data_IF_698144403034
#
_entry.id   IF_698144403034
#
_cell.length_a   1.000
_cell.length_b   1.000
_cell.length_c   1.000
_cell.angle_alpha   90.00
_cell.angle_beta   90.00
_cell.angle_gamma   90.00
#
_symmetry.space_group_name_H-M   'P 1'
#
loop_
_entity.id
_entity.type
_entity.pdbx_description
1 polymer ?
#
# COMPACT_ATOMS: atom_id res chain seq x y z
N UNK A 1 -11.38 17.52 -19.25
CA UNK A 1 -11.27 16.18 -18.14
C UNK A 1 -10.99 16.91 -16.63
N UNK A 2 -12.76 16.64 -15.96
CA UNK A 2 -13.10 16.97 -14.73
C UNK A 2 -12.80 16.44 -13.75
N UNK A 3 -12.16 17.45 -12.86
CA UNK A 3 -11.65 17.06 -11.26
C UNK A 3 -12.25 16.19 -10.51
N UNK A 4 -13.20 15.71 -11.10
CA UNK A 4 -14.22 14.62 -9.98
C UNK A 4 -13.57 13.48 -9.57
N UNK A 5 -12.83 12.87 -10.66
CA UNK A 5 -11.95 11.83 -11.02
C UNK A 5 -10.81 12.06 -10.26
N UNK A 6 -10.09 13.20 -9.94
CA UNK A 6 -9.00 12.82 -8.86
C UNK A 6 -8.64 12.77 -7.47
N UNK A 7 -8.82 11.34 -6.91
CA UNK A 7 -8.70 11.13 -5.18
C UNK A 7 -7.86 11.54 -3.99
N UNK A 8 -6.71 11.87 -4.99
CA UNK A 8 -5.20 12.01 -4.03
C UNK A 8 -4.86 13.75 -4.36
N UNK A 9 -4.50 14.71 -4.31
CA UNK A 9 -4.24 15.92 -5.04
C UNK A 9 -3.35 16.44 -3.68
N UNK A 10 -1.94 16.39 -4.25
CA UNK A 10 -0.78 17.13 -3.73
C UNK A 10 -0.29 17.95 -4.22
N UNK A 11 -0.47 19.37 -3.53
CA UNK A 11 -0.22 20.40 -4.91
C UNK A 11 1.01 21.34 -4.08
N UNK A 12 2.43 21.28 -4.41
CA UNK A 12 3.19 22.04 -4.11
C UNK A 12 3.97 21.82 -2.37
N UNK A 13 3.89 20.60 -1.72
CA UNK A 13 3.75 20.26 -0.88
C UNK A 13 5.57 20.90 -0.10
N UNK A 14 5.73 21.42 0.93
CA UNK A 14 6.94 21.45 1.29
C UNK A 14 6.93 20.79 3.06
N UNK A 15 8.06 20.34 3.48
CA UNK A 15 7.91 19.34 4.68
C UNK A 15 9.32 19.84 5.13
N UNK A 16 9.11 20.11 5.88
CA UNK A 16 11.36 20.07 6.90
C UNK A 16 10.88 20.08 8.13
N UNK A 17 11.98 19.41 8.94
CA UNK A 17 12.04 19.26 10.03
C UNK A 17 13.27 19.58 10.67
N UNK A 18 13.14 20.87 11.28
CA UNK A 18 14.17 21.92 11.60
C UNK A 18 14.69 22.44 10.37
N UNK A 19 16.00 21.82 10.94
CA UNK A 19 16.59 22.41 9.28
C UNK A 19 16.33 21.73 7.83
N UNK A 20 16.08 20.16 8.14
CA UNK A 20 16.13 19.23 6.85
C UNK A 20 14.76 19.34 6.32
N UNK A 21 15.11 19.72 4.95
CA UNK A 21 13.79 20.03 4.16
C UNK A 21 14.06 18.15 3.60
N UNK A 22 12.51 17.98 3.66
CA UNK A 22 12.26 16.59 3.03
C UNK A 22 11.37 16.76 1.93
N UNK A 23 10.31 17.26 1.62
CA UNK A 23 9.32 17.73 0.53
C UNK A 23 9.72 18.90 0.05
N UNK A 24 9.92 19.28 -1.15
CA UNK A 24 10.41 20.78 -1.79
C UNK A 24 9.12 20.91 -3.28
N UNK A 25 8.51 21.36 -2.81
CA UNK A 25 7.37 21.93 -3.79
C UNK A 25 7.21 20.51 -4.89
N UNK A 26 6.52 19.55 -3.79
CA UNK A 26 6.26 18.24 -4.11
C UNK A 26 4.43 18.26 -4.59
N UNK A 27 4.78 17.71 -5.76
CA UNK A 27 3.46 17.44 -6.67
C UNK A 27 2.75 16.61 -6.93
N UNK A 28 1.48 15.30 -6.57
CA UNK A 28 1.14 14.67 -7.34
C UNK A 28 -0.05 14.44 -7.34
N UNK A 29 -0.88 13.57 -8.65
CA UNK A 29 -2.44 13.63 -8.45
C UNK A 29 -2.66 11.87 -8.39
N UNK A 30 -3.78 11.10 -7.96
CA UNK A 30 -3.99 10.28 -8.68
C UNK A 30 -5.18 9.88 -8.51
N UNK A 31 -5.74 9.22 -9.49
CA UNK A 31 -7.08 9.12 -10.02
C UNK A 31 -7.71 8.26 -9.70
N UNK A 32 -8.86 7.90 -9.52
CA UNK A 32 -10.04 6.92 -9.24
C UNK A 32 -9.56 5.89 -9.82
N UNK A 33 -9.62 4.26 -9.61
CA UNK A 33 -9.33 3.23 -10.36
C UNK A 33 -7.96 2.94 -10.57
N UNK A 34 -6.82 3.98 -10.43
CA UNK A 34 -5.43 3.99 -10.63
C UNK A 34 -4.84 2.77 -9.29
N UNK A 35 -4.10 2.21 -9.68
CA UNK A 35 -2.82 1.36 -9.30
C UNK A 35 -1.59 1.76 -9.28
N UNK A 36 -1.19 2.47 -8.00
CA UNK A 36 0.30 3.49 -7.95
C UNK A 36 1.36 2.66 -7.06
N UNK A 37 2.26 2.47 -7.66
CA UNK A 37 3.12 2.38 -6.58
C UNK A 37 4.27 3.49 -6.45
N UNK A 38 4.38 3.84 -5.62
CA UNK A 38 5.55 4.95 -4.86
C UNK A 38 6.82 4.30 -4.26
N UNK A 39 7.83 4.57 -5.16
CA UNK A 39 9.27 4.00 -4.86
C UNK A 39 10.04 5.48 -4.80
N UNK A 40 11.47 5.03 -4.25
CA UNK A 40 12.50 6.78 -4.79
C UNK A 40 12.85 6.01 -3.17
N UNK A 41 13.99 7.54 -2.83
CA UNK A 41 14.50 7.44 -1.57
C UNK A 41 14.00 8.07 -0.13
N UNK A 42 13.89 8.93 0.58
CA UNK A 42 13.55 9.32 1.51
C UNK A 42 12.44 10.17 1.39
N UNK A 43 11.13 10.45 2.46
CA UNK A 43 10.18 11.01 2.28
C UNK A 43 8.86 10.45 2.17
N UNK A 44 8.49 9.24 1.30
CA UNK A 44 7.35 8.41 0.84
C UNK A 44 6.28 8.21 2.04
N UNK A 45 7.15 7.71 3.31
CA UNK A 45 5.98 7.36 4.45
C UNK A 45 5.75 8.73 4.99
N UNK A 46 6.40 9.93 5.29
CA UNK A 46 6.11 11.59 5.28
C UNK A 46 4.76 11.60 4.55
N UNK A 47 5.05 11.54 2.72
CA UNK A 47 3.84 12.00 1.89
C UNK A 47 2.77 11.40 2.19
N UNK A 48 2.99 10.25 2.52
CA UNK A 48 2.01 9.22 2.93
C UNK A 48 1.15 9.87 4.16
N UNK A 49 1.65 9.91 5.22
CA UNK A 49 1.17 10.53 6.51
C UNK A 49 0.27 11.72 6.11
N UNK A 50 0.94 12.80 5.34
CA UNK A 50 0.17 14.04 5.26
C UNK A 50 -0.67 13.77 4.14
N UNK A 51 -0.70 12.72 3.36
CA UNK A 51 -2.16 12.61 2.61
C UNK A 51 -3.28 11.93 3.67
N UNK A 52 -3.01 11.22 4.76
CA UNK A 52 -3.81 10.22 5.87
C UNK A 52 -3.89 11.81 6.42
N UNK A 53 -3.51 12.82 6.60
CA UNK A 53 -3.83 14.10 7.73
C UNK A 53 -3.25 13.84 9.12
N UNK A 54 -2.15 12.99 8.91
CA UNK A 54 -1.24 12.05 10.43
C UNK A 54 -0.09 13.24 10.47
N UNK A 55 -0.12 13.64 9.40
CA UNK A 55 1.08 14.71 9.73
C UNK A 55 1.29 16.42 9.15
N UNK A 56 0.89 17.43 9.70
CA UNK A 56 0.92 18.68 8.76
C UNK A 56 2.50 19.05 7.53
N UNK A 57 1.99 19.34 6.39
CA UNK A 57 3.19 20.02 5.57
C UNK A 57 3.65 21.19 6.08
N UNK A 58 4.38 21.73 6.01
CA UNK A 58 5.26 23.17 6.10
C UNK A 58 3.97 23.97 4.91
N UNK A 59 3.80 23.89 3.94
CA UNK A 59 3.54 24.95 2.98
C UNK A 59 2.95 23.68 2.10
N UNK A 60 2.14 23.98 0.81
CA UNK A 60 1.19 23.62 0.09
C UNK A 60 -0.05 23.18 0.78
N UNK A 61 -0.63 22.26 0.16
CA UNK A 61 -1.89 21.89 -0.14
C UNK A 61 -1.88 20.05 -0.46
N UNK A 62 -2.84 19.44 0.93
CA UNK A 62 -3.46 18.21 0.47
C UNK A 62 -4.30 17.70 0.23
N UNK A 63 -5.60 16.90 -0.74
CA UNK A 63 -6.63 16.73 -0.83
C UNK A 63 -6.89 15.24 -0.94
N UNK A 64 -7.83 14.45 -0.52
CA UNK A 64 -8.47 13.26 -0.07
C UNK A 64 -9.71 13.31 -0.50
N UNK A 65 -10.07 12.98 -1.62
CA UNK A 65 -11.18 12.52 -1.77
C UNK A 65 -11.85 13.83 -1.94
N UNK A 66 -11.28 15.24 -2.35
CA UNK A 66 -12.19 16.39 -2.55
C UNK A 66 -11.96 17.18 -0.81
N UNK A 67 -11.93 16.43 0.14
CA UNK A 67 -11.67 17.29 1.24
C UNK A 67 -10.19 17.82 1.08
N UNK A 68 -9.88 18.81 1.67
CA UNK A 68 -8.38 19.74 2.48
C UNK A 68 -8.09 18.59 3.69
N UNK A 69 -7.38 18.31 3.89
CA UNK A 69 -6.90 17.22 4.93
C UNK A 69 -6.47 18.30 6.56
N UNK A 70 -6.28 19.94 6.17
CA UNK A 70 -5.76 20.42 6.82
C UNK A 70 -6.54 22.13 7.28
N UNK A 71 -7.11 22.09 6.22
CA UNK A 71 -8.06 23.01 6.20
C UNK A 71 -9.72 22.72 6.21
N UNK A 72 -9.86 21.34 6.16
CA UNK A 72 -11.36 20.47 6.19
C UNK A 72 -12.02 21.19 7.69
N UNK A 73 -13.66 21.13 7.55
CA UNK A 73 -14.32 21.03 8.79
C UNK A 73 -13.88 19.43 9.57
N UNK A 74 -14.08 19.28 10.61
CA UNK A 74 -13.97 18.51 11.53
C UNK A 74 -15.14 17.55 10.63
N UNK A 75 -16.45 17.62 10.61
CA UNK A 75 -17.19 16.98 9.73
C UNK A 75 -16.65 16.37 8.46
N UNK A 76 -16.25 17.08 7.95
CA UNK A 76 -15.86 16.85 6.53
C UNK A 76 -14.71 16.07 6.75
N UNK A 77 -13.79 16.15 7.50
CA UNK A 77 -12.46 15.29 7.62
C UNK A 77 -12.90 13.70 8.16
N UNK A 78 -13.57 14.22 9.38
CA UNK A 78 -14.69 12.21 9.94
C UNK A 78 -15.25 11.21 8.36
N UNK A 79 -15.78 12.14 7.44
CA UNK A 79 -16.35 11.53 6.75
C UNK A 79 -15.08 11.41 5.65
N UNK A 80 -14.32 11.83 5.02
CA UNK A 80 -13.46 11.36 4.81
C UNK A 80 -12.36 9.91 5.10
N UNK A 81 -11.99 10.33 6.30
CA UNK A 81 -11.44 9.27 6.80
C UNK A 81 -12.40 7.71 7.02
N UNK A 82 -13.49 7.43 6.73
CA UNK A 82 -14.61 6.34 6.53
C UNK A 82 -14.37 5.94 4.84
N UNK A 83 -13.83 6.66 4.39
CA UNK A 83 -13.67 6.50 2.85
C UNK A 83 -12.17 6.08 2.48
N UNK A 84 -11.17 5.95 3.06
CA UNK A 84 -10.33 5.40 2.72
C UNK A 84 -9.52 4.38 3.45
N UNK A 85 -9.35 3.36 3.37
CA UNK A 85 -7.92 2.08 3.96
C UNK A 85 -6.96 2.41 4.64
N UNK A 86 -6.14 1.66 5.72
CA UNK A 86 -4.85 1.82 5.70
C UNK A 86 -3.94 0.90 5.99
N UNK A 87 -3.29 0.08 5.34
CA UNK A 87 -1.91 -0.74 6.09
C UNK A 87 -1.10 -0.56 6.11
N UNK A 88 -0.56 -0.65 7.53
CA UNK A 88 1.17 -0.36 7.89
C UNK A 88 1.99 -1.28 7.50
N UNK A 89 3.09 -1.13 7.30
CA UNK A 89 4.06 -2.06 7.43
C UNK A 89 3.88 -3.45 7.90
N UNK A 90 4.11 -3.21 9.50
CA UNK A 90 3.71 -4.40 10.71
C UNK A 90 2.41 -4.34 10.92
N UNK A 91 1.53 -4.34 9.80
CA UNK A 91 -0.16 -4.16 9.77
C UNK A 91 -0.97 -3.63 11.17
N UNK A 92 -0.47 -3.86 12.16
CA UNK A 92 -0.34 -2.61 13.31
C UNK A 92 -2.06 -3.45 13.76
N UNK A 93 -2.33 -4.67 13.89
CA UNK A 93 -2.93 -5.60 14.63
C UNK A 93 -2.77 -4.89 16.49
N UNK A 94 -4.60 -4.79 16.75
CA UNK A 94 -4.28 -4.60 18.42
C UNK A 94 -4.05 -6.46 19.02
N UNK A 95 -3.48 -6.24 19.64
CA UNK A 95 -2.43 -7.33 19.88
C UNK A 95 -3.55 -7.94 21.41
N UNK A 96 -4.54 -7.96 21.76
CA UNK A 96 -5.94 -7.86 22.50
C UNK A 96 -6.87 -8.55 22.15
N UNK A 97 -7.12 -8.33 20.79
CA UNK A 97 -8.28 -8.48 20.23
C UNK A 97 -7.72 -9.51 18.70
N UNK A 98 -8.61 -10.90 18.88
CA UNK A 98 -8.94 -11.59 17.51
C UNK A 98 -8.69 -11.00 16.39
N UNK A 99 -8.54 -11.69 14.93
CA UNK A 99 -9.08 -11.59 13.68
C UNK A 99 -9.85 -10.69 13.25
N UNK A 100 -11.18 -11.60 14.42
CA UNK A 100 -12.36 -10.71 13.73
C UNK A 100 -12.60 -9.65 14.61
N UNK A 101 -12.12 -9.38 15.64
CA UNK A 101 -12.41 -8.36 16.74
C UNK A 101 -11.77 -7.20 16.22
N UNK A 102 -10.21 -7.42 15.50
CA UNK A 102 -9.77 -6.60 14.54
C UNK A 102 -10.20 -6.10 13.10
N UNK A 103 -10.94 -6.72 12.78
CA UNK A 103 -11.42 -6.48 11.27
C UNK A 103 -12.88 -5.57 11.52
N UNK A 104 -13.71 -6.01 13.17
CA UNK A 104 -15.06 -5.39 13.29
C UNK A 104 -14.75 -3.78 13.88
N UNK A 105 -13.27 -3.73 14.34
CA UNK A 105 -13.18 -2.52 14.92
C UNK A 105 -13.97 -1.34 14.04
N UNK A 106 -13.41 -1.02 12.75
CA UNK A 106 -13.82 0.24 12.30
C UNK A 106 -15.49 0.46 11.75
N UNK A 107 -15.93 -1.23 12.10
CA UNK A 107 -17.12 -1.42 11.53
C UNK A 107 -17.96 -0.86 12.93
N UNK A 108 -17.54 -1.11 13.78
CA UNK A 108 -18.21 -0.75 15.34
C UNK A 108 -18.08 0.71 15.40
N UNK A 109 -17.29 1.12 15.23
CA UNK A 109 -16.71 2.64 16.01
C UNK A 109 -17.13 3.65 14.60
N UNK A 110 -17.28 3.06 13.51
CA UNK A 110 -17.43 4.62 12.03
C UNK A 110 -18.82 4.20 11.37
N UNK A 111 -19.12 3.27 11.31
CA UNK A 111 -20.23 2.66 10.87
C UNK A 111 -21.97 2.61 11.70
N UNK A 112 -23.13 2.70 11.24
CA UNK A 112 -24.26 2.14 11.79
C UNK A 112 -24.93 0.81 11.82
N UNK A 113 -23.86 0.19 11.79
CA UNK A 113 -23.86 -1.51 11.08
C UNK A 113 -24.67 -2.44 12.79
N UNK A 114 -25.48 -2.80 12.57
CA UNK A 114 -26.12 -3.47 13.46
C UNK A 114 -25.49 -4.68 13.96
N UNK A 115 -25.38 -4.59 15.43
CA UNK A 115 -24.40 -5.69 15.82
C UNK A 115 -24.53 -7.24 15.44
N UNK A 116 -25.80 -7.90 14.91
CA UNK A 116 -26.09 -8.98 14.29
C UNK A 116 -25.54 -9.35 12.95
N UNK A 117 -25.19 -8.61 12.43
CA UNK A 117 -24.54 -8.14 11.03
C UNK A 117 -23.11 -8.28 10.92
N UNK A 118 -22.24 -7.82 12.09
CA UNK A 118 -20.77 -8.27 12.09
C UNK A 118 -20.09 -8.87 12.08
N UNK A 119 -20.71 -10.49 12.13
CA UNK A 119 -20.31 -11.81 12.14
C UNK A 119 -19.88 -12.19 10.33
N UNK A 120 -21.42 -11.31 9.50
CA UNK A 120 -21.39 -11.61 8.49
C UNK A 120 -20.45 -10.89 7.44
N UNK A 121 -20.21 -9.25 7.75
CA UNK A 121 -19.53 -8.90 7.19
C UNK A 121 -17.95 -9.07 7.77
N UNK A 122 -17.61 -9.50 8.85
CA UNK A 122 -16.14 -9.88 9.20
C UNK A 122 -16.18 -10.61 7.93
N UNK A 123 -16.51 -11.94 7.89
CA UNK A 123 -16.45 -12.86 7.67
C UNK A 123 -15.92 -12.57 5.71
N UNK A 124 -16.94 -11.74 5.14
CA UNK A 124 -16.66 -11.41 4.35
C UNK A 124 -15.41 -10.38 3.46
N UNK A 125 -15.01 -9.80 4.59
CA UNK A 125 -13.61 -9.32 4.13
C UNK A 125 -12.93 -9.85 4.89
N UNK A 126 -12.45 -10.74 5.73
CA UNK A 126 -11.60 -11.92 5.64
C UNK A 126 -11.22 -12.59 4.39
N UNK A 127 -12.53 -13.13 3.89
CA UNK A 127 -12.56 -13.91 2.10
C UNK A 127 -12.00 -12.93 1.16
N UNK A 128 -12.52 -11.52 0.97
CA UNK A 128 -11.69 -11.05 -0.02
C UNK A 128 -10.38 -10.49 -0.10
N UNK A 129 -9.82 -10.55 1.77
CA UNK A 129 -8.70 -10.90 1.74
C UNK A 129 -7.96 -11.73 1.72
N UNK A 130 -8.43 -13.15 1.38
CA UNK A 130 -7.75 -14.56 0.94
C UNK A 130 -7.67 -15.15 2.25
N UNK A 131 -8.38 -14.80 3.42
CA UNK A 131 -8.63 -15.36 4.91
C UNK A 131 -9.64 -16.25 4.90
N UNK A 132 -9.77 -17.46 5.48
CA UNK A 132 -10.73 -18.79 5.99
C UNK A 132 -11.43 -17.94 7.28
N UNK A 133 -12.95 -18.26 7.49
CA UNK A 133 -13.54 -17.47 8.50
C UNK A 133 -12.95 -18.32 9.94
N UNK A 134 -12.55 -19.00 9.78
CA UNK A 134 -12.08 -19.59 10.86
C UNK A 134 -10.46 -18.84 11.53
N UNK A 135 -10.27 -18.64 10.53
CA UNK A 135 -8.71 -17.14 10.95
C UNK A 135 -9.24 -16.05 11.90
N UNK A 136 -10.42 -15.98 11.54
CA UNK A 136 -10.87 -14.80 12.64
C UNK A 136 -11.40 -15.17 14.38
N UNK A 137 -11.04 -16.47 14.15
CA UNK A 137 -10.96 -16.90 16.59
C UNK A 137 -9.24 -16.76 16.69
N UNK A 138 -8.26 -16.51 15.81
CA UNK A 138 -6.84 -16.47 15.77
C UNK A 138 -6.46 -14.95 16.71
N UNK A 139 -5.78 -15.31 17.89
CA UNK A 139 -4.63 -14.01 17.90
C UNK A 139 -3.70 -13.69 16.80
N UNK A 140 -3.77 -12.49 16.68
CA UNK A 140 -2.45 -12.05 15.89
C UNK A 140 -1.25 -12.70 16.32
N UNK A 141 -1.13 -13.03 17.03
CA UNK A 141 0.57 -13.80 18.03
C UNK A 141 0.07 -15.27 17.16
N UNK A 142 -0.69 -15.83 16.46
CA UNK A 142 -0.66 -17.22 15.91
C UNK A 142 -0.74 -16.98 14.68
N UNK A 143 -0.39 -15.76 14.48
CA UNK A 143 -0.99 -15.67 12.48
C UNK A 143 0.54 -15.82 12.32
N UNK A 144 0.87 -16.74 10.69
CA UNK A 144 1.68 -16.37 10.05
C UNK A 144 2.23 -14.84 9.10
N UNK A 145 3.32 -14.80 8.81
CA UNK A 145 3.48 -12.97 8.84
C UNK A 145 2.55 -12.61 7.80
N UNK A 146 2.24 -13.87 6.41
CA UNK A 146 1.03 -13.41 5.32
C UNK A 146 0.06 -13.35 5.70
N UNK A 147 -0.50 -14.41 6.96
CA UNK A 147 -1.79 -14.38 7.36
C UNK A 147 -1.87 -12.92 8.18
N UNK A 148 -0.92 -12.17 8.67
CA UNK A 148 -0.52 -11.02 9.33
C UNK A 148 -1.08 -9.61 8.86
N UNK A 149 -0.94 -9.93 7.29
CA UNK A 149 -0.85 -8.94 6.16
C UNK A 149 -2.29 -8.78 5.70
N UNK A 150 -2.83 -9.73 5.36
CA UNK A 150 -4.18 -10.43 4.85
C UNK A 150 -4.91 -10.06 6.10
N UNK A 151 -5.01 -10.35 7.27
CA UNK A 151 -5.53 -9.52 8.25
C UNK A 151 -5.97 -8.17 8.39
N UNK A 152 -4.58 -7.45 8.62
CA UNK A 152 -4.52 -6.05 8.45
C UNK A 152 -5.25 -5.22 6.59
N UNK A 153 -5.01 -6.42 6.29
CA UNK A 153 -5.94 -5.73 4.13
C UNK A 153 -7.45 -6.08 4.74
N UNK A 154 -7.77 -7.20 5.41
CA UNK A 154 -9.08 -7.46 5.77
C UNK A 154 -10.27 -6.01 7.06
N UNK A 155 -8.88 -5.70 7.37
CA UNK A 155 -9.35 -4.75 8.61
C UNK A 155 -9.54 -3.10 7.61
N UNK A 156 -8.68 -3.03 6.66
CA UNK A 156 -8.14 -2.03 6.31
C UNK A 156 -9.43 -1.69 4.97
N UNK A 157 -10.11 -2.95 4.66
CA UNK A 157 -11.13 -3.25 3.61
C UNK A 157 -12.82 -2.71 4.50
N UNK A 158 -12.34 -2.92 6.10
CA UNK A 158 -13.80 -3.20 6.69
C UNK A 158 -14.78 -2.34 5.87
N UNK A 159 -14.55 -0.56 6.24
CA UNK A 159 -15.43 0.10 5.89
C UNK A 159 -15.80 -0.07 4.02
N UNK A 160 -15.12 -0.66 3.23
CA UNK A 160 -15.53 -0.38 1.75
C UNK A 160 -14.74 0.98 1.32
N UNK A 161 -13.87 0.85 1.45
CA UNK A 161 -12.95 2.57 1.13
C UNK A 161 -12.59 2.29 -0.23
N UNK A 162 -12.47 3.86 -0.96
CA UNK A 162 -12.79 4.17 -2.37
C UNK A 162 -11.08 4.19 -2.33
N UNK A 163 -10.32 4.53 -1.67
CA UNK A 163 -8.68 4.43 -1.72
C UNK A 163 -8.46 3.29 -0.59
N UNK A 164 -7.10 2.77 -0.83
CA UNK A 164 -6.24 1.97 -0.12
C UNK A 164 -4.78 2.38 -0.67
N UNK A 165 -4.12 2.88 1.27
CA UNK A 165 -2.74 3.36 1.34
C UNK A 165 -2.63 1.85 2.17
N UNK A 166 -1.43 1.49 1.27
CA UNK A 166 -0.32 0.50 1.51
C UNK A 166 1.15 0.95 1.69
N UNK A 167 1.63 0.71 3.00
CA UNK A 167 2.82 1.09 3.17
C UNK A 167 3.81 -0.68 2.94
N UNK A 168 4.69 -0.80 2.48
CA UNK A 168 5.35 -2.04 2.67
C UNK A 168 4.39 -3.40 2.73
N UNK A 169 3.54 -3.22 1.60
CA UNK A 169 2.68 -4.50 2.03
C UNK A 169 3.20 -6.08 1.92
N UNK A 170 4.19 -6.57 1.08
CA UNK A 170 4.55 -7.06 0.74
C UNK A 170 6.05 -7.43 1.94
N UNK A 171 6.26 -6.67 2.41
CA UNK A 171 8.25 -6.55 3.38
C UNK A 171 7.91 -7.65 4.56
N UNK A 172 8.97 -8.47 4.13
CA UNK A 172 8.63 -10.05 5.10
C UNK A 172 8.47 -11.21 4.78
N UNK A 173 7.86 -11.06 3.66
CA UNK A 173 7.08 -12.14 2.92
C UNK A 173 8.13 -13.32 2.53
N UNK A 174 7.78 -14.25 2.45
CA UNK A 174 8.01 -15.07 1.10
C UNK A 174 8.08 -14.65 -0.15
N UNK A 175 8.93 -15.02 -1.43
CA UNK A 175 8.49 -14.88 -2.65
C UNK A 175 6.85 -15.32 -3.06
N UNK A 176 6.69 -16.38 -2.52
CA UNK A 176 5.77 -17.12 -3.31
C UNK A 176 4.28 -15.97 -2.51
N UNK A 177 4.51 -15.98 -1.11
CA UNK A 177 3.20 -15.54 -0.37
C UNK A 177 3.44 -13.93 -1.19
N UNK A 178 4.30 -13.32 -1.10
CA UNK A 178 4.29 -11.98 -1.93
C UNK A 178 3.12 -11.76 -3.14
N UNK A 179 3.94 -13.02 -3.68
CA UNK A 179 3.52 -13.08 -5.15
C UNK A 179 1.61 -13.22 -4.90
N UNK A 180 1.25 -13.94 -4.00
CA UNK A 180 0.20 -14.18 -3.96
C UNK A 180 -1.09 -12.89 -2.88
N UNK A 181 -0.09 -12.65 -2.47
CA UNK A 181 -0.51 -10.78 -2.01
C UNK A 181 -0.63 -10.19 -2.98
N UNK A 182 0.06 -9.81 -4.07
CA UNK A 182 0.49 -8.87 -5.18
C UNK A 182 -0.85 -9.23 -6.23
N UNK A 183 -1.40 -10.47 -6.68
CA UNK A 183 -2.33 -11.01 -7.00
C UNK A 183 -3.50 -10.90 -6.87
N UNK A 184 -3.59 -10.73 -5.28
CA UNK A 184 -5.19 -10.01 -4.37
C UNK A 184 -5.02 -8.60 -4.35
N UNK A 185 -4.27 -7.55 -4.11
CA UNK A 185 -4.45 -6.62 -4.55
C UNK A 185 -4.41 -5.93 -6.25
N UNK A 186 -3.79 -6.31 -7.11
CA UNK A 186 -4.41 -6.38 -8.59
C UNK A 186 -5.94 -6.67 -8.30
N UNK A 187 -6.38 -8.13 -8.41
CA UNK A 187 -7.86 -8.38 -8.22
C UNK A 187 -8.58 -7.25 -7.68
N UNK A 188 -8.29 -6.69 -6.64
CA UNK A 188 -9.34 -5.78 -5.85
C UNK A 188 -8.78 -4.57 -6.29
N UNK A 189 -8.04 -3.94 -6.97
CA UNK A 189 -8.02 -2.89 -7.68
C UNK A 189 -9.28 -3.16 -9.54
N UNK A 190 -9.08 -4.53 -10.24
CA UNK A 190 -9.17 -4.25 -11.20
C UNK A 190 -10.46 -5.04 -11.44
N UNK A 191 -10.98 -6.27 -10.47
CA UNK A 191 -12.43 -6.06 -10.57
C UNK A 191 -13.60 -5.37 -9.63
N UNK A 192 -12.92 -4.90 -8.56
CA UNK A 192 -13.69 -3.69 -7.46
C UNK A 192 -13.34 -2.39 -7.54
N UNK A 193 -12.44 -2.06 -8.66
CA UNK A 193 -12.54 -1.01 -9.17
C UNK A 193 -11.37 0.09 -8.00
N UNK A 194 -11.15 -0.83 -6.76
CA UNK A 194 -10.59 -0.07 -5.97
C UNK A 194 -9.00 0.37 -6.08
N UNK A 195 -8.59 2.01 -5.39
CA UNK A 195 -7.82 2.75 -6.08
C UNK A 195 -6.96 2.54 -4.73
N UNK A 196 -5.46 2.42 -4.93
CA UNK A 196 -4.71 1.84 -4.61
C UNK A 196 -2.96 2.46 -4.61
N UNK A 197 -2.58 3.23 -3.49
CA UNK A 197 -1.50 3.63 -3.36
C UNK A 197 -0.62 3.01 -2.56
N UNK A 198 0.18 2.16 -3.29
CA UNK A 198 1.63 1.45 -2.29
C UNK A 198 2.26 2.07 -2.44
N UNK A 199 3.15 2.11 -1.40
CA UNK A 199 4.73 2.36 -0.86
C UNK A 199 5.64 1.04 -0.61
N UNK A 200 6.37 0.95 -1.65
CA UNK A 200 7.31 -0.12 -1.43
C UNK A 200 8.80 0.07 -2.06
N UNK A 201 9.47 -0.59 -1.99
CA UNK A 201 10.67 -1.22 -2.43
C UNK A 201 11.11 -2.08 -2.71
N UNK A 202 10.18 -3.16 -2.90
CA UNK A 202 10.39 -4.31 -3.67
C UNK A 202 10.06 -4.53 -5.48
N UNK A 203 10.49 -4.32 -6.05
CA UNK A 203 10.79 -4.50 -7.26
C UNK A 203 10.34 -5.48 -8.01
N UNK A 204 9.62 -7.12 -7.30
CA UNK A 204 9.19 -7.95 -7.95
C UNK A 204 7.18 -7.46 -7.27
N UNK A 205 7.34 -7.34 -6.76
CA UNK A 205 6.24 -6.58 -6.57
C UNK A 205 5.54 -5.41 -7.39
N UNK A 206 6.58 -4.38 -7.39
CA UNK A 206 6.52 -3.33 -8.32
C UNK A 206 5.89 -3.84 -9.52
N UNK A 207 6.88 -4.17 -9.97
CA UNK A 207 6.82 -5.05 -11.87
C UNK A 207 5.60 -5.87 -12.00
N UNK A 208 5.32 -6.56 -10.75
CA UNK A 208 4.06 -7.56 -10.95
C UNK A 208 2.59 -6.72 -10.96
N UNK A 209 2.33 -5.37 -10.38
CA UNK A 209 1.58 -5.27 -10.52
C UNK A 209 1.02 -3.49 -10.83
N UNK A 210 2.12 -2.51 -10.50
CA UNK A 210 1.93 -1.10 -10.92
C UNK A 210 2.02 -1.16 -12.18
N UNK A 211 0.70 -0.63 -12.54
CA UNK A 211 0.52 0.21 -13.79
C UNK A 211 0.81 1.82 -14.00
N UNK A 212 1.38 2.71 -12.69
CA UNK A 212 1.48 3.57 -12.66
C UNK A 212 2.47 3.72 -11.88
N UNK A 213 4.58 4.20 -12.03
CA UNK A 213 5.03 4.17 -11.17
C UNK A 213 5.56 6.09 -10.59
N UNK A 214 5.04 6.23 -9.52
CA UNK A 214 5.97 7.30 -8.96
C UNK A 214 7.35 7.43 -8.27
N UNK A 215 8.39 8.08 -8.83
CA UNK A 215 9.40 8.17 -8.44
C UNK A 215 10.08 9.11 -7.11
N UNK A 216 10.33 9.15 -6.26
CA UNK A 216 10.22 10.29 -5.26
C UNK A 216 11.61 10.43 -5.17
N UNK A 217 12.44 11.70 -5.30
CA UNK A 217 14.07 11.73 -5.51
C UNK A 217 14.00 13.29 -5.03
N UNK A 218 15.04 13.44 -4.25
CA UNK A 218 15.79 15.04 -3.93
C UNK A 218 14.11 15.75 -3.78
N UNK A 219 13.62 15.41 -2.97
CA UNK A 219 12.68 15.65 -2.25
C UNK A 219 10.97 16.63 -2.76
N UNK A 220 10.91 15.79 -4.17
CA UNK A 220 10.17 15.93 -5.62
C UNK A 220 9.71 14.40 -6.27
N UNK A 221 8.86 14.66 -6.99
CA UNK A 221 8.26 13.64 -7.87
C UNK A 221 9.64 14.00 -9.31
N UNK A 222 10.24 12.82 -9.28
CA UNK A 222 11.47 12.73 -10.35
C UNK A 222 11.26 11.85 -11.57
N UNK A 223 10.00 11.03 -11.70
CA UNK A 223 9.49 10.53 -12.59
C UNK A 223 8.06 9.94 -12.30
N UNK A 224 7.28 10.12 -13.19
CA UNK A 224 5.56 9.58 -12.91
C UNK A 224 5.72 9.06 -14.35
N UNK A 225 4.78 7.88 -14.65
CA UNK A 225 4.45 6.95 -15.82
C UNK A 225 4.44 5.78 -15.26
N UNK A 226 4.11 5.19 -16.83
CA UNK A 226 4.48 3.59 -17.06
C UNK A 226 6.01 2.94 -16.45
N UNK A 227 6.26 1.75 -16.12
CA UNK A 227 7.27 1.06 -15.98
C UNK A 227 8.27 1.24 -17.21
N UNK A 228 8.25 1.15 -18.15
CA UNK A 228 8.95 1.58 -19.47
C UNK A 228 9.26 2.93 -19.49
N UNK A 229 8.40 4.09 -19.06
CA UNK A 229 8.67 5.66 -19.31
C UNK A 229 9.27 5.77 -18.00
N UNK A 230 9.47 5.51 -16.92
CA UNK A 230 10.26 5.61 -15.71
C UNK A 230 11.51 4.85 -16.18
N UNK A 231 11.82 3.77 -16.53
CA UNK A 231 13.48 2.74 -16.63
C UNK A 231 14.08 3.68 -17.43
N UNK A 232 13.13 4.36 -18.61
CA UNK A 232 13.66 5.50 -19.79
C UNK A 232 14.31 6.74 -19.14
N UNK A 233 13.82 7.12 -17.78
CA UNK A 233 14.30 8.58 -17.22
C UNK A 233 15.81 8.20 -16.93
N UNK A 234 16.66 8.97 -17.10
CA UNK A 234 17.94 9.43 -17.13
C UNK A 234 18.34 10.00 -15.79
N UNK A 235 17.90 9.02 -14.56
CA UNK A 235 18.41 9.82 -13.56
C UNK A 235 19.08 8.75 -12.67
N UNK A 236 20.58 8.41 -12.40
CA UNK A 236 21.48 7.17 -11.49
C UNK A 236 20.39 6.94 -10.82
N UNK A 237 19.69 7.17 -9.84
CA UNK A 237 19.22 6.53 -8.27
C UNK A 237 17.99 5.42 -9.45
N UNK A 238 17.49 5.96 -10.33
CA UNK A 238 16.33 4.93 -11.19
C UNK A 238 17.24 3.86 -12.06
N UNK A 239 18.47 4.51 -12.78
CA UNK A 239 18.85 3.20 -13.10
C UNK A 239 19.55 2.20 -12.31
N UNK A 240 19.94 2.80 -11.39
CA UNK A 240 20.64 1.77 -10.16
C UNK A 240 19.50 1.12 -9.49
N UNK A 241 18.52 1.35 -9.36
CA UNK A 241 17.09 0.78 -8.91
C UNK A 241 16.89 -0.61 -9.57
N UNK A 242 16.47 -0.40 -10.60
CA UNK A 242 16.36 -1.24 -11.77
C UNK A 242 17.05 -2.21 -12.65
N UNK A 243 18.47 -1.63 -12.42
CA UNK A 243 19.32 -2.75 -12.67
C UNK A 243 20.06 -3.48 -11.12
N UNK A 244 19.75 -3.41 -9.79
CA UNK A 244 19.37 -4.55 -9.08
C UNK A 244 18.66 -5.72 -9.63
N UNK A 245 17.94 -6.01 -9.98
CA UNK A 245 17.36 -6.86 -10.38
C UNK A 245 18.45 -7.87 -10.94
N UNK A 246 19.68 -7.55 -11.79
CA UNK A 246 20.24 -8.30 -12.54
C UNK A 246 21.61 -8.67 -12.16
N UNK A 247 21.89 -8.75 -10.52
CA UNK A 247 22.74 -9.06 -9.88
C UNK A 247 22.56 -10.18 -8.76
N UNK A 248 21.14 -10.72 -8.90
CA UNK A 248 21.04 -11.72 -7.93
C UNK A 248 21.75 -13.03 -9.04
N UNK A 249 22.80 -13.76 -8.59
CA UNK A 249 23.36 -14.84 -9.29
C UNK A 249 22.11 -16.24 -9.26
N UNK A 250 22.12 -16.92 -10.54
CA UNK A 250 21.27 -18.18 -10.24
C UNK A 250 21.50 -19.31 -9.24
N UNK A 251 20.96 -19.83 -8.63
CA UNK A 251 21.37 -20.40 -7.34
C UNK A 251 21.87 -21.34 -7.82
N UNK A 252 23.08 -21.71 -6.97
CA UNK A 252 24.33 -22.98 -7.42
C UNK A 252 23.34 -24.06 -7.54
N UNK A 253 24.02 -24.57 -8.25
CA UNK A 253 23.84 -25.94 -8.70
C UNK A 253 23.57 -27.06 -7.60
N UNK A 254 22.50 -27.79 -7.01
CA UNK A 254 22.94 -28.75 -6.16
C UNK A 254 23.42 -29.33 -6.09
N UNK A 255 24.54 -29.67 -4.67
CA UNK A 255 25.37 -30.69 -4.37
C UNK A 255 24.68 -32.15 -4.49
N UNK A 256 25.00 -32.76 -5.81
CA UNK A 256 24.26 -33.96 -6.08
C UNK A 256 24.10 -34.75 -7.66
N UNK A 257 24.11 -34.11 -8.15
CA UNK A 257 24.30 -35.00 -9.76
C UNK A 257 25.45 -35.21 -10.34
N UNK A 258 26.33 -35.89 -9.63
CA UNK A 258 27.37 -36.88 -9.93
C UNK A 258 26.92 -37.54 -11.07
N UNK A 259 27.17 -37.13 -12.47
CA UNK A 259 27.35 -38.20 -13.57
C UNK A 259 27.65 -39.69 -13.63
N UNK A 260 26.25 -40.32 -13.62
CA UNK A 260 26.38 -41.84 -13.89
C UNK A 260 26.22 -41.91 -15.49
N UNK A 261 27.66 -41.99 -16.26
CA UNK A 261 27.94 -42.40 -17.47
C UNK A 261 29.37 -42.75 -17.32
N UNK A 262 29.53 -44.29 -17.65
CA UNK A 262 30.47 -44.59 -18.29
C UNK A 262 30.91 -46.13 -17.47
N UNK A 263 30.43 -47.14 -18.28
CA UNK A 263 30.56 -48.43 -17.91
C UNK A 263 29.57 -49.55 -18.71
N UNK A 264 30.34 -49.53 -20.16
CA UNK A 264 30.10 -50.88 -20.52
C UNK A 264 29.13 -51.38 -21.64
#
# INVERSE_FOLDING_TARGET
MTTADVVVDVAGVVTRFGQQTVHEGLSLQIRRGELVALIGGSGKSVLLREILGLQRPTAGSVRLLGTDMWQGSAAALAATRKRFGMMFQEGALFSSLDVAGNVATPLREHSDTPAALLPQLVNLRLALAGLSAEVGTKMPAQLSGGMKKRAALARALALEPEVLFLDEPTSGLDPITARAFDELLAFLNRDLGLTVLMVTHDLDSLLSIARRIVVLGRGTVIADGSVDEVVAVDDPWIKSYFSSRHSVPPPAPAPGAKAAIDGT
#
